data_IF_653721274693
#
_entry.id   IF_653721274693
#
_cell.length_a   1.000
_cell.length_b   1.000
_cell.length_c   1.000
_cell.angle_alpha   90.00
_cell.angle_beta   90.00
_cell.angle_gamma   90.00
#
_symmetry.space_group_name_H-M   'P 1'
#
loop_
_entity.id
_entity.type
_entity.pdbx_description
1 polymer ?
#
# COMPACT_ATOMS: atom_id res chain seq x y z
N UNK A 1 9.25 5.53 -12.34
CA UNK A 1 10.08 6.00 -10.99
C UNK A 1 10.53 5.60 -10.35
N UNK A 2 11.79 5.96 -9.67
CA UNK A 2 12.59 5.49 -8.87
C UNK A 2 12.74 6.23 -7.69
N UNK A 3 12.80 5.85 -6.38
CA UNK A 3 12.67 5.95 -5.11
C UNK A 3 14.60 5.41 -4.44
N UNK A 4 14.88 6.15 -3.59
CA UNK A 4 15.54 5.63 -3.05
C UNK A 4 15.20 6.12 -1.50
N UNK A 5 15.83 5.06 -0.69
CA UNK A 5 15.71 5.00 0.44
C UNK A 5 16.82 4.35 1.53
N UNK A 6 16.71 4.64 2.41
CA UNK A 6 18.81 3.74 2.92
C UNK A 6 19.47 3.28 1.86
N UNK A 7 19.59 2.25 1.92
CA UNK A 7 20.61 1.46 0.86
C UNK A 7 19.95 1.11 -0.58
N UNK A 8 18.89 1.16 -0.66
CA UNK A 8 18.04 0.76 -1.65
C UNK A 8 17.35 1.57 -2.81
N UNK A 9 17.39 1.25 -3.90
CA UNK A 9 16.54 2.53 -5.39
C UNK A 9 15.69 1.28 -5.38
N UNK A 10 14.22 1.49 -5.25
CA UNK A 10 13.02 1.17 -6.19
C UNK A 10 12.93 1.80 -7.52
N UNK A 11 12.49 1.26 -8.10
CA UNK A 11 12.04 1.12 -9.42
C UNK A 11 10.85 0.65 -9.88
N UNK A 12 9.97 1.45 -10.19
CA UNK A 12 8.68 1.19 -10.39
C UNK A 12 8.16 1.07 -11.83
N UNK A 13 7.77 -0.09 -12.54
CA UNK A 13 7.47 -0.43 -14.01
C UNK A 13 5.89 -1.08 -14.32
N UNK A 14 5.22 -0.63 -15.21
CA UNK A 14 4.50 -1.33 -15.43
C UNK A 14 4.18 -1.79 -16.97
N UNK A 15 3.86 -2.67 -16.73
CA UNK A 15 3.54 -3.55 -17.96
C UNK A 15 2.60 -4.10 -18.61
N UNK A 16 2.38 -4.19 -20.04
CA UNK A 16 1.53 -4.86 -20.77
C UNK A 16 0.36 -5.93 -20.59
N UNK A 17 1.47 -6.90 -20.31
CA UNK A 17 1.04 -8.35 -20.35
C UNK A 17 1.75 -8.89 -18.54
N UNK A 18 0.98 -10.21 -18.17
CA UNK A 18 1.60 -10.68 -17.25
C UNK A 18 2.63 -11.22 -17.34
N UNK A 19 2.91 -11.92 -18.86
CA UNK A 19 3.58 -12.47 -19.35
C UNK A 19 5.48 -11.77 -19.33
N UNK A 20 4.90 -10.40 -19.30
CA UNK A 20 6.15 -9.32 -19.78
C UNK A 20 7.00 -9.18 -18.31
N UNK A 21 5.66 -8.95 -17.21
CA UNK A 21 5.94 -9.19 -15.50
C UNK A 21 6.64 -10.24 -14.70
N UNK A 22 6.14 -11.48 -15.28
CA UNK A 22 6.82 -13.01 -15.43
C UNK A 22 8.37 -12.73 -15.50
N UNK A 23 8.49 -12.77 -17.23
CA UNK A 23 9.84 -12.21 -17.21
C UNK A 23 11.00 -11.12 -16.82
N UNK A 24 10.02 -9.95 -16.46
CA UNK A 24 10.77 -9.38 -15.55
C UNK A 24 11.05 -9.54 -14.18
N UNK A 25 10.54 -10.10 -13.72
CA UNK A 25 10.62 -10.58 -11.88
C UNK A 25 12.10 -11.60 -12.13
N UNK A 26 11.39 -12.99 -13.35
CA UNK A 26 12.58 -14.09 -13.26
C UNK A 26 13.97 -13.42 -13.48
N UNK A 27 13.86 -12.13 -13.55
CA UNK A 27 15.34 -11.80 -14.01
C UNK A 27 16.31 -10.90 -12.80
N UNK A 28 15.16 -10.99 -11.66
CA UNK A 28 15.68 -10.96 -10.30
C UNK A 28 16.65 -11.95 -9.68
N UNK A 29 17.93 -11.59 -9.43
CA UNK A 29 18.59 -13.06 -8.90
C UNK A 29 19.05 -12.96 -7.47
N UNK A 30 18.37 -11.78 -6.92
CA UNK A 30 17.67 -11.92 -5.55
C UNK A 30 16.66 -12.62 -5.21
N UNK A 31 15.82 -12.58 -5.85
CA UNK A 31 14.20 -13.72 -6.31
C UNK A 31 13.23 -12.67 -6.27
N UNK A 32 12.37 -13.41 -6.41
CA UNK A 32 10.90 -12.43 -6.62
C UNK A 32 9.88 -12.73 -5.82
N UNK A 33 8.63 -11.93 -5.60
CA UNK A 33 7.20 -12.43 -5.75
C UNK A 33 5.89 -12.17 -6.22
N UNK A 34 4.99 -12.49 -6.48
CA UNK A 34 4.20 -12.23 -7.00
C UNK A 34 3.23 -12.09 -6.13
N UNK A 35 2.75 -10.91 -5.54
CA UNK A 35 1.72 -11.01 -4.72
C UNK A 35 0.31 -11.45 -4.95
N UNK A 36 0.04 -11.72 -6.19
CA UNK A 36 -1.40 -12.04 -6.34
C UNK A 36 -1.52 -12.66 -7.73
N UNK A 37 -2.46 -13.69 -8.15
CA UNK A 37 -2.22 -14.58 -9.36
C UNK A 37 -3.58 -14.59 -9.81
N UNK A 38 -4.53 -14.06 -9.39
CA UNK A 38 -5.98 -13.83 -9.81
C UNK A 38 -5.96 -13.62 -11.61
N UNK A 39 -6.81 -14.11 -12.36
CA UNK A 39 -6.61 -14.34 -14.03
C UNK A 39 -7.96 -13.91 -14.73
N UNK A 40 -9.21 -13.33 -13.79
CA UNK A 40 -10.00 -13.29 -14.40
C UNK A 40 -10.65 -11.84 -15.51
N UNK A 41 -9.92 -11.00 -14.63
CA UNK A 41 -10.45 -9.59 -15.14
C UNK A 41 -9.39 -8.96 -16.14
N UNK A 42 -9.51 -7.87 -17.12
CA UNK A 42 -8.69 -6.77 -17.61
C UNK A 42 -7.66 -6.37 -16.41
N UNK A 43 -6.55 -6.88 -16.45
CA UNK A 43 -5.24 -6.64 -15.41
C UNK A 43 -4.47 -5.76 -16.02
N UNK A 44 -4.05 -5.01 -14.83
CA UNK A 44 -2.82 -4.26 -15.02
C UNK A 44 -1.33 -4.19 -14.34
N UNK A 45 -0.43 -5.21 -14.82
CA UNK A 45 0.87 -5.51 -14.34
C UNK A 45 1.80 -4.64 -14.34
N UNK A 46 1.98 -4.93 -12.66
CA UNK A 46 3.45 -3.46 -12.35
C UNK A 46 4.80 -4.27 -11.46
N UNK A 47 5.76 -4.36 -11.45
CA UNK A 47 6.67 -4.38 -10.67
C UNK A 47 7.48 -3.09 -9.91
N UNK A 48 7.47 -3.61 -8.67
CA UNK A 48 8.77 -2.50 -7.89
C UNK A 48 9.51 -3.57 -7.93
N UNK A 49 10.94 -3.07 -8.67
CA UNK A 49 12.12 -3.35 -8.42
C UNK A 49 13.13 -2.97 -7.78
N UNK A 50 13.67 -4.09 -6.33
CA UNK A 50 14.55 -2.97 -5.50
C UNK A 50 15.66 -3.84 -6.03
N UNK A 51 16.76 -2.46 -5.98
CA UNK A 51 17.97 -2.92 -5.91
C UNK A 51 18.68 -2.32 -5.24
N UNK A 52 19.74 -3.13 -3.88
CA UNK A 52 20.45 -2.80 -2.69
C UNK A 52 21.54 -1.96 -3.11
N UNK A 53 22.30 -0.75 -2.76
CA UNK A 53 23.25 0.47 -3.24
C UNK A 53 24.15 -0.65 -2.90
N UNK A 54 24.31 -1.29 -1.78
CA UNK A 54 25.69 -1.86 -1.71
C UNK A 54 25.94 -3.58 -2.65
N UNK A 55 25.06 -3.56 -3.34
CA UNK A 55 25.10 -5.53 -3.89
C UNK A 55 25.14 -5.07 -5.13
N UNK A 56 25.66 -4.26 -6.13
CA UNK A 56 26.14 -3.61 -7.30
C UNK A 56 24.53 -3.88 -8.25
N UNK A 57 24.49 -4.95 -9.29
CA UNK A 57 23.48 -5.37 -10.22
C UNK A 57 22.61 -6.53 -9.80
N UNK A 58 22.53 -6.19 -8.75
CA UNK A 58 21.45 -7.59 -8.28
C UNK A 58 20.35 -6.93 -7.31
N UNK A 59 19.17 -7.60 -7.90
CA UNK A 59 17.78 -7.20 -7.44
C UNK A 59 16.67 -7.90 -7.13
N UNK A 60 16.29 -7.25 -6.58
CA UNK A 60 15.10 -7.98 -5.84
C UNK A 60 13.53 -7.81 -6.82
N UNK A 61 12.49 -8.79 -6.96
CA UNK A 61 11.27 -8.35 -8.02
C UNK A 61 10.11 -8.52 -6.84
N UNK A 62 9.42 -7.38 -7.08
CA UNK A 62 7.92 -7.79 -6.52
C UNK A 62 7.05 -7.21 -7.44
N UNK A 63 6.03 -8.65 -7.70
CA UNK A 63 5.35 -8.38 -8.95
C UNK A 63 3.75 -7.97 -8.29
N UNK A 64 2.79 -7.13 -8.89
CA UNK A 64 1.52 -7.17 -8.65
C UNK A 64 0.71 -7.10 -9.95
N UNK A 65 -0.61 -7.95 -9.90
CA UNK A 65 -1.66 -7.83 -11.01
C UNK A 65 -2.97 -6.85 -10.18
N UNK A 66 -3.10 -6.01 -10.61
CA UNK A 66 -3.99 -5.48 -10.68
C UNK A 66 -5.21 -5.48 -11.00
N UNK A 67 -6.39 -5.57 -10.76
CA UNK A 67 -7.42 -5.31 -11.33
C UNK A 67 -7.84 -4.11 -12.09
N UNK A 68 -8.24 -3.96 -13.16
CA UNK A 68 -8.60 -2.71 -14.23
C UNK A 68 -9.61 -1.57 -14.27
N UNK A 69 -9.80 -1.40 -12.25
CA UNK A 69 -10.69 -0.02 -11.82
C UNK A 69 -10.04 1.31 -12.33
N UNK A 70 -8.85 1.15 -12.84
CA UNK A 70 -8.27 2.97 -13.15
C UNK A 70 -7.11 3.20 -11.77
N UNK A 71 -7.55 2.44 -10.98
CA UNK A 71 -6.27 2.88 -9.58
C UNK A 71 -5.42 2.03 -9.72
N UNK A 72 -4.08 2.96 -9.29
CA UNK A 72 -2.91 2.25 -9.97
C UNK A 72 -1.91 1.70 -8.21
N UNK A 73 -1.50 0.68 -8.16
CA UNK A 73 -1.01 0.17 -6.76
C UNK A 73 -0.24 1.70 -5.91
N UNK A 74 -0.34 1.97 -5.31
CA UNK A 74 0.33 2.80 -4.20
C UNK A 74 1.56 2.24 -2.80
N UNK A 75 2.07 2.83 -3.08
CA UNK A 75 3.23 1.95 -1.79
C UNK A 75 4.05 3.17 -0.98
N UNK A 76 4.24 2.79 0.02
CA UNK A 76 4.31 3.32 1.12
C UNK A 76 5.86 2.69 1.79
N UNK A 77 6.97 3.39 2.05
CA UNK A 77 7.95 3.06 2.38
C UNK A 77 8.71 3.34 3.98
N UNK A 78 8.44 2.06 4.65
CA UNK A 78 8.83 2.58 6.06
C UNK A 78 10.68 1.84 6.55
N UNK A 79 11.71 3.22 6.20
CA UNK A 79 12.97 2.69 6.07
C UNK A 79 13.36 2.37 7.50
N UNK A 80 12.89 2.47 8.78
CA UNK A 80 13.17 1.96 10.03
C UNK A 80 12.45 0.35 9.99
N UNK A 81 11.96 -0.03 9.42
CA UNK A 81 11.64 -1.35 9.57
C UNK A 81 12.11 -2.31 8.44
N UNK A 82 12.77 -1.54 7.36
CA UNK A 82 12.82 -2.30 5.69
C UNK A 82 11.95 -2.55 5.32
N UNK A 83 10.85 -2.13 5.14
CA UNK A 83 9.64 -2.32 5.00
C UNK A 83 8.85 -1.51 3.97
N UNK A 84 8.35 -2.05 3.01
CA UNK A 84 7.33 -1.83 1.56
C UNK A 84 6.39 -2.27 2.17
N UNK A 85 4.94 -1.29 1.73
CA UNK A 85 3.55 -1.28 1.96
C UNK A 85 2.96 -1.40 0.44
N UNK A 86 2.36 -2.27 -0.07
CA UNK A 86 1.77 -2.05 -0.85
C UNK A 86 0.10 -2.31 -0.88
N UNK A 87 -0.49 -1.01 -1.40
CA UNK A 87 -1.75 -1.11 -1.39
C UNK A 87 -2.60 -1.44 -2.77
N UNK A 88 -3.16 -2.06 -3.01
CA UNK A 88 -3.79 -2.42 -5.01
C UNK A 88 -5.32 -3.19 -4.32
N UNK A 89 -6.07 -2.62 -5.25
CA UNK A 89 -7.44 -3.36 -5.38
C UNK A 89 -8.13 -3.53 -3.82
N UNK A 90 -8.27 -4.63 -3.00
CA UNK A 90 -8.41 -4.79 -1.54
C UNK A 90 -7.80 -5.18 -0.99
N UNK A 91 -6.74 -4.74 -1.35
CA UNK A 91 -5.26 -5.94 0.10
C UNK A 91 -4.66 -4.80 0.37
N UNK A 92 -4.25 -4.86 1.19
CA UNK A 92 -2.33 -4.32 1.70
C UNK A 92 -1.58 -5.24 2.21
N UNK A 93 -0.64 -5.36 1.68
CA UNK A 93 0.97 -6.44 1.69
C UNK A 93 1.85 -5.57 1.98
N UNK A 94 2.36 -5.93 3.31
CA UNK A 94 3.82 -5.36 3.32
C UNK A 94 4.89 -6.45 3.10
N UNK A 95 6.02 -6.28 2.70
CA UNK A 95 7.03 -6.82 2.54
C UNK A 95 8.13 -6.39 2.85
N UNK A 96 8.71 -7.47 3.60
CA UNK A 96 10.38 -6.76 4.64
C UNK A 96 11.25 -6.92 3.54
N UNK A 97 12.24 -6.15 3.66
CA UNK A 97 13.11 -6.18 2.38
C UNK A 97 14.42 -6.82 2.30
N UNK A 98 14.66 -7.05 3.79
CA UNK A 98 16.12 -7.73 4.40
C UNK A 98 16.06 -8.98 4.32
N UNK A 99 14.47 -9.57 4.20
CA UNK A 99 14.55 -11.12 4.61
C UNK A 99 13.64 -11.40 3.18
N UNK A 100 13.22 -10.48 2.48
CA UNK A 100 12.79 -10.70 0.99
C UNK A 100 11.13 -11.36 0.94
N UNK A 101 10.60 -11.18 2.43
CA UNK A 101 9.18 -12.13 2.56
C UNK A 101 8.19 -11.23 2.87
N UNK A 102 6.84 -11.67 2.31
CA UNK A 102 5.67 -11.21 2.39
C UNK A 102 5.84 -11.05 4.57
N UNK A 103 5.78 -9.71 5.01
CA UNK A 103 5.66 -9.58 6.65
C UNK A 103 4.21 -9.87 7.21
N UNK A 104 2.85 -9.45 5.99
CA UNK A 104 1.36 -9.27 6.64
C UNK A 104 1.03 -8.89 5.39
N UNK A 105 -0.36 -9.20 5.75
CA UNK A 105 -1.41 -9.36 4.30
C UNK A 105 -2.46 -8.60 4.78
N UNK A 106 -3.40 -7.72 4.67
CA UNK A 106 -4.87 -6.83 5.13
C UNK A 106 -5.96 -6.60 3.83
N UNK A 107 -6.37 -7.94 4.11
CA UNK A 107 -7.52 -8.32 3.11
C UNK A 107 -8.79 -6.33 3.68
N UNK A 108 -9.28 -5.62 2.76
CA UNK A 108 -9.97 -4.49 2.74
C UNK A 108 -11.39 -4.95 2.45
N UNK A 109 -12.11 -3.96 3.16
CA UNK A 109 -13.73 -4.05 2.80
C UNK A 109 -14.22 -3.60 1.48
N UNK A 110 -13.19 -2.42 0.76
CA UNK A 110 -13.23 -1.99 -0.20
C UNK A 110 -12.10 -1.64 -1.54
N UNK A 111 -12.30 -1.14 -1.91
CA UNK A 111 -11.11 -0.50 -3.25
C UNK A 111 -10.44 0.61 -2.20
N UNK A 112 -9.19 -0.06 -2.30
CA UNK A 112 -7.86 0.80 -1.71
C UNK A 112 -7.44 2.00 -2.80
N UNK A 113 -7.71 3.16 -1.51
CA UNK A 113 -7.34 4.36 -2.73
C UNK A 113 -5.61 4.87 -2.27
N UNK A 114 -5.42 4.98 -0.79
CA UNK A 114 -4.27 5.65 -0.73
C UNK A 114 -3.40 5.55 0.93
N UNK A 115 -2.02 5.56 1.36
CA UNK A 115 -1.66 5.52 2.28
C UNK A 115 -1.58 7.07 3.03
N UNK A 116 -2.05 7.23 4.40
CA UNK A 116 -1.87 8.47 5.27
C UNK A 116 -0.87 7.84 6.31
N UNK A 117 0.09 8.33 5.95
CA UNK A 117 1.26 7.96 7.52
C UNK A 117 1.03 8.96 8.36
N UNK A 118 0.88 8.62 9.40
CA UNK A 118 1.12 9.33 11.09
C UNK A 118 2.56 8.72 11.73
N UNK A 119 3.41 9.28 11.27
CA UNK A 119 4.85 9.17 11.63
C UNK A 119 5.60 8.87 12.86
N UNK A 120 4.92 10.07 13.45
CA UNK A 120 4.59 10.43 15.02
C UNK A 120 4.13 9.36 15.89
N UNK A 121 3.25 8.45 15.07
CA UNK A 121 2.19 8.14 16.66
C UNK A 121 2.73 6.52 15.87
N UNK A 122 3.43 5.68 14.71
CA UNK A 122 3.52 4.30 14.43
C UNK A 122 2.27 4.36 13.83
N UNK A 123 1.47 4.66 13.04
CA UNK A 123 0.12 4.80 12.03
C UNK A 123 0.51 5.15 11.18
N UNK A 124 -0.61 3.94 10.20
CA UNK A 124 -0.61 4.46 9.41
C UNK A 124 -2.21 3.91 8.79
N UNK A 125 -3.01 4.83 8.16
CA UNK A 125 -4.44 5.34 7.45
C UNK A 125 -3.96 4.79 6.53
N UNK A 126 -5.03 3.49 6.17
CA UNK A 126 -5.33 3.04 4.73
C UNK A 126 -6.75 3.43 4.17
N UNK A 127 -6.45 5.04 3.60
CA UNK A 127 -8.03 4.91 2.89
C UNK A 127 -8.76 4.13 1.75
N UNK A 128 -9.72 3.43 1.53
CA UNK A 128 -10.51 3.16 1.12
C UNK A 128 -11.73 3.96 0.56
N UNK A 129 -12.58 3.28 -0.59
CA UNK A 129 -13.50 3.91 -0.89
C UNK A 129 -14.64 4.37 -0.16
N UNK A 130 -15.26 3.51 0.63
CA UNK A 130 -15.97 3.69 1.58
C UNK A 130 -15.73 3.38 3.33
N UNK A 131 -14.16 3.12 3.02
CA UNK A 131 -13.93 2.90 4.95
C UNK A 131 -12.70 3.57 5.09
N UNK A 132 -12.10 3.88 6.35
CA UNK A 132 -10.76 3.88 6.83
C UNK A 132 -10.43 2.84 7.97
N UNK A 133 -9.06 2.39 7.87
CA UNK A 133 -8.70 1.40 8.22
C UNK A 133 -7.35 1.96 8.86
N UNK A 134 -7.00 1.84 10.75
CA UNK A 134 -5.67 2.01 10.90
C UNK A 134 -5.31 1.15 11.06
N UNK A 135 -3.60 1.02 10.95
CA UNK A 135 -3.03 0.03 11.31
C UNK A 135 -1.39 0.44 11.70
N UNK A 136 -0.91 -0.71 13.02
CA UNK A 136 0.42 -0.72 12.87
C UNK A 136 1.51 -0.31 11.97
N UNK A 137 2.78 0.21 11.72
CA UNK A 137 3.81 -0.31 11.00
C UNK A 137 3.93 -1.64 11.12
N UNK A 138 3.70 -2.24 12.06
CA UNK A 138 3.80 -3.47 11.35
C UNK A 138 2.33 -4.44 11.08
N UNK A 139 1.50 -3.66 10.29
CA UNK A 139 0.20 -4.45 9.33
C UNK A 139 -1.15 -4.88 10.37
N UNK A 140 -0.90 -4.59 12.16
CA UNK A 140 -2.11 -4.97 12.80
C UNK A 140 -2.98 -4.02 13.03
N UNK A 141 -4.35 -4.32 12.67
CA UNK A 141 -5.17 -3.34 12.87
C UNK A 141 -5.68 -2.68 13.86
N UNK A 142 -5.71 -1.10 14.49
CA UNK A 142 -5.90 -0.73 15.36
C UNK A 142 -7.64 -0.26 15.35
N UNK A 143 -8.35 0.35 14.25
CA UNK A 143 -9.45 0.75 13.93
C UNK A 143 -9.75 0.89 12.93
N UNK A 144 -11.27 0.80 12.88
CA UNK A 144 -11.86 0.79 11.48
C UNK A 144 -13.34 1.84 11.19
N UNK A 145 -13.16 2.76 10.84
CA UNK A 145 -14.64 3.29 10.15
C UNK A 145 -14.91 3.54 8.99
N UNK A 146 -15.98 3.14 8.77
CA UNK A 146 -16.70 3.68 7.23
C UNK A 146 -18.12 3.94 7.06
N UNK A 147 -18.56 4.43 6.53
CA UNK A 147 -20.40 4.97 6.24
C UNK A 147 -20.34 5.01 4.89
N UNK A 148 -20.57 5.98 4.06
CA UNK A 148 -20.05 5.76 2.86
C UNK A 148 -19.09 6.33 1.83
N UNK A 149 -18.88 6.42 0.32
CA UNK A 149 -18.13 7.26 -0.27
C UNK A 149 -16.97 8.10 0.07
N UNK A 150 -15.59 8.12 0.65
CA UNK A 150 -15.12 9.04 1.00
C UNK A 150 -15.00 10.12 0.08
N UNK A 151 -14.75 11.27 0.09
CA UNK A 151 -14.66 12.07 -0.89
C UNK A 151 -13.82 12.91 -0.45
N UNK A 152 -13.35 13.48 0.94
CA UNK A 152 -11.82 13.76 1.31
C UNK A 152 -11.86 13.22 2.60
N UNK A 153 -10.19 13.56 2.87
CA UNK A 153 -10.09 13.44 4.06
C UNK A 153 -8.95 14.79 4.79
N UNK A 154 -8.82 14.81 5.99
CA UNK A 154 -7.94 15.98 6.30
C UNK A 154 -7.48 15.56 7.68
N UNK A 155 -6.44 16.09 8.02
CA UNK A 155 -5.73 15.82 9.27
C UNK A 155 -5.35 17.00 10.10
N UNK A 156 -5.95 17.39 11.02
CA UNK A 156 -5.87 18.40 11.97
C UNK A 156 -5.30 18.21 13.63
N UNK A 157 -4.13 17.92 13.96
CA UNK A 157 -3.54 17.29 15.00
C UNK A 157 -3.95 16.08 15.63
N UNK A 158 -4.52 15.65 15.72
CA UNK A 158 -5.19 14.54 16.64
C UNK A 158 -6.71 13.93 15.66
N UNK A 159 -7.02 15.00 15.52
CA UNK A 159 -8.43 15.16 14.50
C UNK A 159 -8.35 14.18 12.92
N UNK A 160 -9.06 13.28 12.37
CA UNK A 160 -9.64 13.08 11.17
C UNK A 160 -10.61 13.41 11.01
N UNK A 161 -10.67 14.69 9.76
CA UNK A 161 -12.43 14.64 8.89
C UNK A 161 -11.98 14.06 7.63
N UNK A 162 -13.79 13.45 7.83
CA UNK A 162 -14.34 12.41 6.69
C UNK A 162 -15.34 13.09 6.13
N UNK A 163 -15.33 13.58 4.91
CA UNK A 163 -16.05 14.10 4.13
C UNK A 163 -17.01 12.90 3.02
N UNK A 164 -17.93 12.25 2.76
CA UNK A 164 -18.74 11.55 2.39
C UNK A 164 -19.74 12.03 1.26
N UNK A 165 -19.76 10.93 0.37
CA UNK A 165 -20.50 11.45 -1.28
C UNK A 165 -22.04 11.79 -0.60
N UNK A 166 -22.61 11.43 0.43
CA UNK A 166 -23.98 12.50 1.20
C UNK A 166 -23.65 13.07 1.71
N UNK A 167 -22.88 13.98 1.88
CA UNK A 167 -22.36 15.14 1.74
C UNK A 167 -22.22 15.12 3.52
N UNK A 168 -22.54 14.36 3.78
CA UNK A 168 -22.39 13.90 5.81
C UNK A 168 -20.47 14.51 6.35
N UNK A 169 -20.60 14.85 7.30
CA UNK A 169 -19.13 15.29 7.40
C UNK A 169 -19.14 14.19 9.11
N UNK A 170 -17.63 13.44 9.37
CA UNK A 170 -17.38 12.94 10.28
C UNK A 170 -15.81 13.72 10.77
N UNK A 171 -16.09 13.54 12.18
CA UNK A 171 -14.87 13.90 13.06
C UNK A 171 -14.03 12.39 13.78
N UNK A 172 -13.08 12.03 13.45
CA UNK A 172 -12.69 11.28 14.40
C UNK A 172 -11.68 11.30 15.10
N UNK A 173 -11.09 10.78 15.99
CA UNK A 173 -9.67 10.71 16.58
C UNK A 173 -9.11 9.77 16.11
N UNK A 174 -7.93 10.42 15.65
CA UNK A 174 -6.70 9.37 15.04
C UNK A 174 -6.09 8.11 15.34
N UNK A 175 -6.14 8.17 17.01
CA UNK A 175 -5.87 7.39 17.16
C UNK A 175 -6.59 6.07 18.17
N UNK A 176 -7.52 5.96 18.19
CA UNK A 176 -8.47 5.35 18.44
C UNK A 176 -9.98 5.13 17.76
N UNK A 177 -9.93 5.82 17.06
CA UNK A 177 -11.39 5.88 16.14
C UNK A 177 -12.43 6.49 16.05
N UNK A 178 -12.71 6.99 17.68
CA UNK A 178 -14.09 7.40 17.72
C UNK A 178 -14.16 8.95 17.17
N UNK A 179 -15.75 8.81 17.42
CA UNK A 179 -16.10 9.92 16.61
C UNK A 179 -16.35 11.16 17.81
N UNK A 180 -15.25 12.14 17.43
CA UNK A 180 -15.51 13.52 18.07
C UNK A 180 -16.53 14.08 17.55
N UNK A 181 -17.59 15.27 18.46
CA UNK A 181 -18.62 16.15 18.48
C UNK A 181 -17.65 17.07 17.85
N UNK A 182 -18.41 17.61 17.04
CA UNK A 182 -18.06 18.96 16.44
C UNK A 182 -18.55 20.15 16.27
#
# INVERSE_FOLDING_TARGET
MFITFTENVIELQEWSTKKELIYSLSQCDLGSILLNEEDDYEQKFYAAIVRPQTSGLHYFGIGICSEGHGLKPNLLINPELDMIMFGYNKEVVGVNLKNRQIAFRIKLNSLFYYFLPLKNQGIVLIVQEVDITAITELGKEIWRYGKDIITQTTIEGEKLYLNFMDESPACLNILNGELVRV
#
